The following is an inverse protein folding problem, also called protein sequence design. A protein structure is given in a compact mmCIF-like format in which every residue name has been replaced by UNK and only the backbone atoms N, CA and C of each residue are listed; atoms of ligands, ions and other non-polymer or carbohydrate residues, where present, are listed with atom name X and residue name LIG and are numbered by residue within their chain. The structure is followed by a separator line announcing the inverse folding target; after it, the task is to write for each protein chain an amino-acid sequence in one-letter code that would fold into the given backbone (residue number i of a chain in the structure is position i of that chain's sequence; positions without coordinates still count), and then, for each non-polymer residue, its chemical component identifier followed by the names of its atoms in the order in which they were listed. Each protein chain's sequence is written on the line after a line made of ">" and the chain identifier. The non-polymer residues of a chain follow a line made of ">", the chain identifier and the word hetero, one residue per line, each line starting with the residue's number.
data_IF_319128960160
#
_entry.id   IF_319128960160
#
_cell.length_a   1.000
_cell.length_b   1.000
_cell.length_c   1.000
_cell.angle_alpha   90.00
_cell.angle_beta   90.00
_cell.angle_gamma   90.00
#
_symmetry.space_group_name_H-M   'P 1'
#
loop_
_entity.id
_entity.type
_entity.pdbx_description
1 polymer ?
#
# COMPACT_ATOMS: atom_id res chain seq x y z
N UNK A 1 -1.51 -4.76 6.85
CA UNK A 1 -1.54 -4.80 8.07
C UNK A 1 -1.40 -4.76 9.46
N UNK A 2 -2.24 -4.84 10.42
CA UNK A 2 -1.88 -4.99 11.82
C UNK A 2 -1.32 -6.14 12.77
N UNK A 3 -0.44 -5.92 13.34
CA UNK A 3 0.45 -7.03 13.90
C UNK A 3 -0.08 -7.18 15.23
N UNK A 4 0.19 -8.52 15.88
CA UNK A 4 -0.26 -8.71 17.15
C UNK A 4 1.19 -7.66 18.14
N UNK A 5 1.09 -7.43 18.93
CA UNK A 5 2.39 -6.67 19.77
C UNK A 5 3.54 -7.63 19.90
N UNK A 6 2.99 -9.00 19.92
CA UNK A 6 4.49 -9.67 20.16
C UNK A 6 5.18 -10.11 18.92
N UNK A 7 4.48 -9.53 17.88
CA UNK A 7 5.69 -9.76 16.46
C UNK A 7 6.76 -8.78 16.26
N UNK A 8 7.75 -9.29 15.77
CA UNK A 8 8.99 -8.17 15.19
C UNK A 8 8.38 -7.86 13.64
N UNK A 9 7.62 -6.80 13.45
CA UNK A 9 7.23 -5.92 12.12
C UNK A 9 8.51 -6.13 11.13
N UNK A 10 9.66 -5.99 11.33
CA UNK A 10 11.32 -5.98 10.82
C UNK A 10 11.25 -7.39 10.32
N UNK A 11 10.86 -8.38 11.19
CA UNK A 11 11.35 -9.75 10.73
C UNK A 11 10.25 -10.30 9.99
N UNK A 12 9.10 -9.84 10.20
CA UNK A 12 7.71 -10.23 9.59
C UNK A 12 7.36 -9.20 8.38
N UNK A 13 8.06 -8.29 8.06
CA UNK A 13 8.11 -8.20 6.78
C UNK A 13 9.14 -8.27 6.03
N UNK A 14 10.22 -8.78 5.92
CA UNK A 14 11.32 -9.97 5.17
C UNK A 14 10.61 -11.51 5.05
N UNK A 15 10.63 -12.01 6.15
CA UNK A 15 9.66 -13.26 5.76
C UNK A 15 8.56 -12.98 4.97
N UNK A 16 8.10 -12.18 4.87
CA UNK A 16 6.41 -12.72 4.27
C UNK A 16 6.85 -11.51 2.72
N UNK A 17 8.09 -10.54 2.42
CA UNK A 17 8.30 -10.31 1.33
C UNK A 17 9.31 -11.92 0.30
N UNK A 18 9.75 -12.35 1.34
CA UNK A 18 10.82 -13.49 0.60
C UNK A 18 9.37 -14.40 0.35
N UNK A 19 8.30 -14.04 0.83
CA UNK A 19 7.18 -15.49 0.29
C UNK A 19 5.83 -14.90 -0.84
N UNK A 20 6.06 -13.61 -0.85
CA UNK A 20 5.20 -12.88 -1.81
C UNK A 20 5.87 -12.94 -3.19
N UNK A 21 4.77 -13.21 -4.64
CA UNK A 21 5.34 -12.72 -5.57
C UNK A 21 6.31 -11.72 -5.60
N UNK A 22 7.37 -11.58 -6.61
CA UNK A 22 8.62 -10.15 -7.11
C UNK A 22 7.69 -9.31 -6.64
N UNK A 23 6.98 -9.11 -7.86
CA UNK A 23 6.22 -7.76 -7.77
C UNK A 23 5.57 -7.27 -6.55
N UNK A 24 5.69 -7.98 -5.91
CA UNK A 24 4.62 -7.43 -4.23
C UNK A 24 5.26 -7.63 -3.08
N UNK A 25 5.84 -6.50 -2.54
CA UNK A 25 6.61 -6.41 -1.37
C UNK A 25 5.77 -6.20 0.16
N UNK A 26 6.47 -6.51 1.38
CA UNK A 26 6.02 -5.88 2.48
C UNK A 26 6.86 -5.32 3.27
N UNK A 27 6.39 -4.01 3.44
CA UNK A 27 7.32 -2.84 4.04
C UNK A 27 6.68 -2.20 5.71
N UNK A 28 7.74 -2.07 6.12
CA UNK A 28 7.28 -1.80 6.92
C UNK A 28 6.54 0.00 7.77
N UNK A 29 5.51 0.20 8.36
CA UNK A 29 5.23 1.19 8.92
C UNK A 29 6.29 2.81 9.00
N UNK A 30 7.46 2.10 9.42
CA UNK A 30 8.45 3.26 9.87
C UNK A 30 9.31 3.27 8.85
N UNK A 31 9.37 2.31 7.88
CA UNK A 31 10.19 2.44 6.53
C UNK A 31 9.22 3.73 5.56
N UNK A 32 8.03 3.54 5.62
CA UNK A 32 7.21 4.19 4.83
C UNK A 32 6.85 5.55 5.08
N UNK A 33 7.40 5.82 6.62
CA UNK A 33 7.33 7.46 7.51
C UNK A 33 8.15 7.86 6.41
N UNK A 34 9.70 6.99 6.39
CA UNK A 34 11.03 7.74 6.38
C UNK A 34 11.33 7.88 4.94
N UNK A 35 10.31 7.25 3.73
CA UNK A 35 10.17 7.15 2.67
C UNK A 35 9.16 8.44 1.80
N UNK A 36 8.51 9.14 3.35
CA UNK A 36 7.43 10.10 3.31
C UNK A 36 6.13 9.59 1.84
N UNK A 37 6.15 8.48 2.06
CA UNK A 37 5.02 7.95 1.13
C UNK A 37 3.65 8.65 1.29
N UNK A 38 3.04 9.00 2.66
CA UNK A 38 1.57 9.72 2.85
C UNK A 38 2.42 10.88 3.01
N UNK A 39 3.09 11.52 2.09
CA UNK A 39 3.38 12.79 2.19
C UNK A 39 4.46 13.70 3.40
N UNK A 40 4.51 15.09 3.71
CA UNK A 40 5.20 15.07 4.61
C UNK A 40 5.15 15.08 6.11
N UNK A 41 3.79 15.36 6.31
CA UNK A 41 3.24 15.34 7.66
C UNK A 41 2.65 14.52 8.09
N UNK A 42 1.91 13.37 8.47
CA UNK A 42 0.58 13.23 9.40
C UNK A 42 0.46 13.58 10.38
N UNK A 43 -0.69 13.72 10.77
CA UNK A 43 -1.45 14.16 11.86
C UNK A 43 -1.25 11.98 12.90
N UNK A 44 -1.54 12.26 13.89
CA UNK A 44 -1.20 11.48 14.95
C UNK A 44 -2.51 10.39 15.00
N UNK A 45 -3.21 10.72 14.39
CA UNK A 45 -4.21 10.15 14.46
C UNK A 45 -4.82 9.54 12.98
N UNK A 46 -3.91 9.62 12.60
CA UNK A 46 -3.79 9.35 10.62
C UNK A 46 -2.76 8.07 10.88
N UNK A 47 -1.52 8.13 11.63
CA UNK A 47 -0.38 7.26 12.17
C UNK A 47 -0.99 6.10 12.84
N UNK A 48 -2.30 6.37 13.12
CA UNK A 48 -2.55 4.78 14.50
C UNK A 48 -3.49 4.37 13.83
N UNK A 49 -3.89 4.45 12.35
CA UNK A 49 -4.38 3.30 11.48
C UNK A 49 -3.65 3.39 10.14
N UNK A 50 -2.22 3.39 10.02
CA UNK A 50 -1.53 3.14 9.23
C UNK A 50 -1.54 1.57 9.32
N UNK A 51 -1.23 1.00 10.40
CA UNK A 51 -1.08 -1.06 10.49
C UNK A 51 0.34 -0.87 9.90
N UNK A 52 1.10 -1.78 10.90
CA UNK A 52 2.56 -2.35 11.03
C UNK A 52 3.22 -2.64 9.70
N UNK A 53 2.71 -3.10 8.99
CA UNK A 53 3.13 -3.35 7.58
C UNK A 53 2.41 -3.49 6.13
N UNK A 54 2.94 -2.76 5.50
CA UNK A 54 2.41 -2.38 4.56
C UNK A 54 2.32 -3.55 3.07
N UNK A 55 1.44 -3.96 2.48
CA UNK A 55 1.59 -4.89 1.42
C UNK A 55 1.54 -3.95 -0.49
N UNK A 56 1.95 -3.20 -0.53
CA UNK A 56 1.96 -2.60 -2.17
C UNK A 56 2.34 -3.47 -3.12
N UNK A 57 1.98 -3.76 -4.09
CA UNK A 57 2.02 -4.40 -5.23
C UNK A 57 2.98 -3.53 -6.44
N UNK A 58 4.14 -3.33 -7.04
CA UNK A 58 4.87 -2.93 -7.75
C UNK A 58 4.73 -2.63 -9.22
N UNK A 59 3.55 -3.62 -10.02
CA UNK A 59 2.93 -3.63 -10.97
C UNK A 59 1.86 -3.23 -11.17
N UNK A 60 1.05 -3.36 -12.31
CA UNK A 60 -0.31 -2.40 -12.35
C UNK A 60 -1.09 -3.77 -13.34
N UNK A 61 -1.29 -5.10 -12.84
CA UNK A 61 -1.79 -5.89 -13.19
C UNK A 61 -2.24 -6.99 -11.44
N UNK A 62 -1.58 -6.78 -10.42
CA UNK A 62 -1.77 -7.66 -9.06
C UNK A 62 -2.34 -6.74 -8.38
N UNK A 63 -3.38 -7.42 -7.26
CA UNK A 63 -3.70 -6.15 -6.61
C UNK A 63 -3.97 -7.72 -5.33
N UNK A 64 -3.76 -7.21 -4.29
CA UNK A 64 -3.84 -7.77 -2.94
C UNK A 64 -5.21 -8.13 -2.32
N UNK A 65 -5.44 -9.37 -1.88
CA UNK A 65 -6.68 -9.23 -1.22
C UNK A 65 -6.94 -10.28 -0.05
N UNK A 66 -7.28 -9.56 0.70
CA UNK A 66 -7.89 -10.73 2.10
C UNK A 66 -9.08 -11.38 1.44
N UNK A 67 -8.72 -12.62 1.02
CA UNK A 67 -10.12 -13.69 0.06
C UNK A 67 -11.21 -13.93 1.19
N UNK A 68 -10.40 -14.23 2.20
CA UNK A 68 -11.86 -14.55 3.51
C UNK A 68 -12.49 -13.62 3.24
N UNK A 69 -12.53 -12.02 3.49
CA UNK A 69 -13.90 -11.26 3.48
C UNK A 69 -13.81 -9.76 2.23
N UNK A 70 -12.87 -10.90 1.15
CA UNK A 70 -13.71 -10.42 -0.24
C UNK A 70 -14.43 -10.53 -0.86
N UNK A 71 -15.31 -9.27 -1.57
CA UNK A 71 -16.73 -10.03 -2.15
C UNK A 71 -16.10 -9.93 -3.51
N UNK A 72 -17.54 -10.83 -4.00
CA UNK A 72 -17.71 -11.38 -5.60
C UNK A 72 -17.06 -10.01 -6.59
N UNK A 73 -17.78 -9.01 -5.62
CA UNK A 73 -17.91 -8.28 -6.56
C UNK A 73 -16.54 -7.21 -6.74
N UNK A 74 -15.92 -7.19 -5.59
CA UNK A 74 -14.12 -6.56 -4.99
C UNK A 74 -13.66 -7.48 -5.92
N UNK A 75 -13.91 -8.90 -5.95
CA UNK A 75 -12.71 -10.08 -6.78
C UNK A 75 -12.96 -9.90 -8.91
N UNK A 76 -13.99 -9.13 -9.13
CA UNK A 76 -14.23 -9.22 -10.46
C UNK A 76 -13.92 -8.00 -11.42
N UNK A 77 -13.49 -6.86 -10.25
CA UNK A 77 -13.03 -5.59 -10.47
C UNK A 77 -11.95 -5.96 -11.70
N UNK A 78 -12.07 -5.27 -13.01
CA UNK A 78 -11.24 -4.64 -14.02
C UNK A 78 -10.20 -3.77 -13.62
N UNK A 79 -10.33 -2.77 -13.00
CA UNK A 79 -9.41 -2.31 -12.46
C UNK A 79 -9.52 -1.58 -10.79
N UNK A 80 -7.93 -1.60 -10.96
CA UNK A 80 -7.71 -1.27 -8.69
C UNK A 80 -6.24 -0.06 -9.00
N UNK A 81 -6.07 0.30 -7.90
CA UNK A 81 -5.66 1.62 -7.80
C UNK A 81 -5.22 1.62 -6.42
N UNK A 82 -3.90 2.26 -6.31
CA UNK A 82 -3.42 2.12 -4.61
C UNK A 82 -1.65 2.10 -4.64
N UNK A 83 -1.13 1.04 -6.24
CA UNK A 83 0.03 1.06 -6.08
C UNK A 83 0.65 2.15 -6.14
N UNK A 84 2.28 2.17 -6.35
CA UNK A 84 3.11 3.39 -6.08
C UNK A 84 3.70 3.11 -7.34
N UNK A 85 3.17 2.76 -8.53
CA UNK A 85 3.73 2.61 -9.70
C UNK A 85 3.68 3.63 -10.53
N UNK A 86 4.85 4.18 -11.59
CA UNK A 86 5.05 5.52 -12.31
C UNK A 86 3.24 5.69 -12.91
N UNK A 87 2.50 5.05 -13.63
CA UNK A 87 1.51 4.83 -14.31
C UNK A 87 0.14 5.60 -13.72
N UNK A 88 0.82 4.84 -12.06
CA UNK A 88 -0.98 5.32 -11.02
C UNK A 88 -0.44 6.44 -10.39
N UNK A 89 0.60 6.73 -10.35
CA UNK A 89 1.08 8.39 -9.89
C UNK A 89 1.11 9.33 -11.07
N UNK A 90 1.35 9.30 -12.12
CA UNK A 90 1.02 10.48 -13.39
C UNK A 90 -0.42 10.83 -13.48
N UNK A 91 -1.32 11.39 -12.38
CA UNK A 91 -1.86 12.08 -12.71
C UNK A 91 -2.73 13.04 -13.07
N UNK A 92 -3.27 13.44 -14.16
CA UNK A 92 -3.44 15.02 -14.96
C UNK A 92 -3.94 16.21 -14.13
N UNK A 93 -3.27 17.36 -13.83
CA UNK A 93 -3.34 18.03 -13.57
C UNK A 93 -3.42 19.31 -14.73
N UNK A 94 -4.69 20.41 -14.86
CA UNK A 94 -4.86 20.29 -15.91
C UNK A 94 -5.85 22.48 -15.12
N UNK A 95 -5.11 23.36 -15.45
CA UNK A 95 -5.57 24.74 -15.33
C UNK A 95 -6.47 25.16 -16.28
N UNK A 96 -7.75 25.77 -16.02
CA UNK A 96 -8.50 26.43 -17.06
C UNK A 96 -8.49 27.51 -16.59
N UNK A 97 -7.76 28.64 -17.53
CA UNK A 97 -7.85 30.07 -16.71
C UNK A 97 -9.51 30.10 -17.07
N UNK A 98 -10.12 31.99 -16.65
CA UNK A 98 -10.44 32.53 -17.22
C UNK A 98 -10.64 33.33 -18.00
N UNK A 99 -12.01 33.29 -18.86
CA UNK A 99 -12.27 34.47 -19.98
C UNK A 99 -12.46 35.22 -19.86
#
# INVERSE_FOLDING_TARGET
>A
LYLHDSVDAERFSRELSDWLPPDVQAITRSYASQARWFGAELSAAAWERVGDVLVPCLDEHTAAYDVARASAGSLAMRGQHGSLTERELFVPCAVIPAR
#
